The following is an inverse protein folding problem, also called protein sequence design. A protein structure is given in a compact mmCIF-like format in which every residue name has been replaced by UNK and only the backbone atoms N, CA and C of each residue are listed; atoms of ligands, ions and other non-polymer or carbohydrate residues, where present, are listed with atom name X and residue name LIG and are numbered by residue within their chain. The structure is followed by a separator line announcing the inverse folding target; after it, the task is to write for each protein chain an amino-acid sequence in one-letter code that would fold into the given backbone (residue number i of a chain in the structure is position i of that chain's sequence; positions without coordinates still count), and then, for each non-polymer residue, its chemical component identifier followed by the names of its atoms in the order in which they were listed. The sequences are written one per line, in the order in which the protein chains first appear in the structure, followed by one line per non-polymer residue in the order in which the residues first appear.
data_IF_087827879748
#
_entry.id   IF_087827879748
#
_cell.length_a   1.000
_cell.length_b   1.000
_cell.length_c   1.000
_cell.angle_alpha   90.00
_cell.angle_beta   90.00
_cell.angle_gamma   90.00
#
_symmetry.space_group_name_H-M   'P 1'
#
loop_
_entity.id
_entity.type
_entity.pdbx_description
1 polymer ?
#
# COMPACT_ATOMS: atom_id res chain seq x y z
N UNK A 1 -17.65 -12.60 7.01
CA UNK A 1 -18.02 -11.37 6.56
C UNK A 1 -17.06 -10.67 7.44
N UNK A 2 -16.15 -9.37 7.18
CA UNK A 2 -15.39 -8.49 7.58
C UNK A 2 -16.46 -7.24 7.49
N UNK A 3 -16.52 -7.14 8.71
CA UNK A 3 -17.32 -5.38 8.90
C UNK A 3 -16.42 -4.61 8.25
N UNK A 4 -17.16 -3.65 7.97
CA UNK A 4 -17.10 -2.54 7.04
C UNK A 4 -15.97 -1.46 7.87
N UNK A 5 -15.67 -2.36 8.64
CA UNK A 5 -15.02 -0.98 9.90
C UNK A 5 -13.80 -1.63 10.88
N UNK A 6 -12.98 -2.19 9.92
CA UNK A 6 -11.69 -3.12 10.98
C UNK A 6 -10.81 -1.84 10.87
N UNK A 7 -11.03 -1.00 12.06
CA UNK A 7 -9.70 0.01 12.43
C UNK A 7 -8.53 -0.79 12.10
N UNK A 8 -7.58 -0.37 11.29
CA UNK A 8 -6.22 -0.55 10.94
C UNK A 8 -6.03 -1.04 9.64
N UNK A 9 -6.94 -1.73 9.27
CA UNK A 9 -7.31 -2.06 7.27
C UNK A 9 -7.52 -0.79 6.31
N UNK A 10 -7.16 -1.17 5.04
CA UNK A 10 -7.52 -0.24 4.38
C UNK A 10 -6.92 -0.03 2.78
N UNK A 11 -7.22 -0.04 1.84
CA UNK A 11 -6.83 0.25 0.53
C UNK A 11 -7.08 1.70 -0.03
N UNK A 12 -6.50 2.49 -0.05
CA UNK A 12 -6.20 4.07 -0.57
C UNK A 12 -5.99 4.18 -2.17
N UNK A 13 -6.79 5.34 -2.50
CA UNK A 13 -6.16 5.91 -3.77
C UNK A 13 -6.26 7.67 -3.57
N UNK A 14 -5.26 7.94 -3.73
CA UNK A 14 -4.91 9.58 -3.97
C UNK A 14 -5.41 9.64 -4.89
N UNK A 15 -6.32 10.90 -4.47
CA UNK A 15 -7.71 11.95 -5.65
C UNK A 15 -7.59 12.99 -4.95
N UNK A 16 -7.73 14.22 -5.61
CA UNK A 16 -7.45 15.32 -5.67
C UNK A 16 -7.06 16.17 -3.88
N UNK A 17 -5.67 15.53 -3.46
CA UNK A 17 -5.18 16.02 -2.35
C UNK A 17 -5.65 15.09 -1.23
N UNK A 18 -6.32 14.24 -1.34
CA UNK A 18 -6.66 13.38 -0.50
C UNK A 18 -6.79 11.99 -0.57
N UNK A 19 -6.22 11.54 0.55
CA UNK A 19 -6.45 9.67 0.55
C UNK A 19 -8.45 9.47 0.77
N UNK A 20 -8.60 8.53 -0.51
CA UNK A 20 -10.24 8.21 -0.79
C UNK A 20 -9.90 6.61 -0.20
N UNK A 21 -10.41 5.87 0.53
CA UNK A 21 -10.66 4.84 0.98
C UNK A 21 -11.13 3.98 0.03
N UNK A 22 -10.86 3.07 -0.95
CA UNK A 22 -11.49 2.18 -1.61
C UNK A 22 -11.93 0.77 -1.12
N UNK A 23 -11.19 -0.17 -0.72
CA UNK A 23 -11.83 -0.92 -0.11
C UNK A 23 -11.24 -1.29 1.82
N UNK A 24 -11.26 -2.59 2.16
CA UNK A 24 -10.58 -2.40 3.45
C UNK A 24 -9.28 -3.55 3.40
N UNK A 25 -9.29 -4.57 2.10
CA UNK A 25 -7.73 -5.32 2.18
C UNK A 25 -7.76 -5.61 0.89
N UNK A 26 -6.34 -6.01 -0.06
CA UNK A 26 -6.95 -6.72 -1.03
C UNK A 26 -7.68 -7.73 -1.82
N UNK A 27 -7.63 -8.30 -1.08
CA UNK A 27 -8.97 -9.25 -1.52
C UNK A 27 -10.12 -8.67 -1.60
N UNK A 28 -10.81 -7.87 -0.92
CA UNK A 28 -11.98 -6.86 -1.52
C UNK A 28 -11.59 -6.44 -2.96
N UNK A 29 -10.20 -5.80 -3.11
CA UNK A 29 -10.03 -4.93 -4.16
C UNK A 29 -10.45 -5.64 -5.53
N UNK A 30 -9.87 -7.12 -5.60
CA UNK A 30 -10.06 -8.35 -6.32
C UNK A 30 -11.22 -8.73 -6.54
N UNK A 31 -12.43 -7.98 -5.82
CA UNK A 31 -13.76 -8.35 -5.96
C UNK A 31 -13.93 -9.92 -5.09
N UNK A 32 -13.21 -10.35 -4.41
CA UNK A 32 -13.29 -11.55 -3.58
C UNK A 32 -12.84 -12.88 -4.63
N UNK A 33 -12.26 -12.49 -5.58
CA UNK A 33 -12.10 -13.68 -6.79
C UNK A 33 -10.97 -14.73 -6.39
N UNK A 34 -9.97 -13.88 -5.62
CA UNK A 34 -8.92 -14.28 -5.20
C UNK A 34 -8.75 -14.62 -4.02
N UNK A 35 -9.70 -15.06 -2.78
CA UNK A 35 -9.39 -14.65 -1.43
C UNK A 35 -8.98 -16.11 -1.24
N UNK A 36 -9.34 -17.33 -1.90
CA UNK A 36 -8.78 -18.39 -1.83
C UNK A 36 -6.91 -18.73 -1.75
N UNK A 37 -6.10 -17.64 -2.73
CA UNK A 37 -5.46 -18.54 -3.76
C UNK A 37 -3.82 -17.27 -3.17
N UNK A 38 -4.52 -15.96 -2.26
CA UNK A 38 -2.95 -15.28 -1.78
C UNK A 38 -3.14 -14.66 -0.83
N UNK A 39 -2.74 -15.92 0.23
CA UNK A 39 -2.94 -15.46 1.85
C UNK A 39 -2.02 -14.70 2.64
N UNK A 40 -1.06 -14.01 1.49
CA UNK A 40 0.06 -13.59 2.16
C UNK A 40 0.13 -11.97 1.07
N UNK A 41 0.75 -11.15 1.53
CA UNK A 41 0.83 -9.52 0.88
C UNK A 41 2.42 -10.22 -0.35
N UNK A 42 3.22 -10.90 -0.27
CA UNK A 42 3.78 -11.21 -1.18
C UNK A 42 3.34 -11.63 -2.27
N UNK A 43 2.58 -12.70 -1.97
CA UNK A 43 1.94 -13.74 -3.14
C UNK A 43 0.90 -12.29 -4.31
N UNK A 44 0.05 -11.67 -2.91
CA UNK A 44 -0.71 -10.97 -3.61
C UNK A 44 0.52 -10.00 -4.55
N UNK A 45 1.94 -9.47 -4.51
CA UNK A 45 2.04 -8.55 -5.07
C UNK A 45 3.19 -8.97 -6.13
N UNK A 46 3.63 -10.58 -5.98
CA UNK A 46 3.98 -11.34 -6.84
C UNK A 46 2.87 -11.44 -8.11
N UNK A 47 1.84 -12.06 -7.61
CA UNK A 47 0.95 -12.09 -8.68
C UNK A 47 0.11 -10.73 -9.36
N UNK A 48 0.39 -9.65 -8.88
CA UNK A 48 0.44 -8.32 -9.39
C UNK A 48 1.41 -7.67 -10.33
N UNK A 49 2.29 -8.24 -10.47
CA UNK A 49 3.66 -7.83 -11.25
C UNK A 49 4.49 -6.53 -10.59
N UNK A 50 5.02 -6.56 -9.07
CA UNK A 50 5.09 -5.75 -8.26
C UNK A 50 6.63 -5.88 -7.41
N UNK A 51 7.82 -5.34 -7.52
CA UNK A 51 8.50 -5.64 -6.42
C UNK A 51 8.99 -4.73 -5.50
N UNK A 52 9.59 -4.67 -4.83
CA UNK A 52 10.07 -3.16 -3.31
C UNK A 52 10.98 -2.84 -4.55
N UNK A 53 10.67 -1.63 -4.10
CA UNK A 53 11.79 -0.45 -5.15
C UNK A 53 12.43 0.29 -3.57
N UNK A 54 11.79 0.86 -2.75
CA UNK A 54 12.44 1.36 -2.15
C UNK A 54 11.36 1.42 -0.24
N UNK A 55 12.70 1.31 1.01
CA UNK A 55 11.80 0.61 2.24
C UNK A 55 12.63 2.52 2.76
N UNK A 56 12.05 2.84 3.55
CA UNK A 56 12.25 4.11 4.43
C UNK A 56 11.41 4.00 6.01
N UNK A 57 12.46 4.10 6.96
CA UNK A 57 12.71 3.80 7.91
C UNK A 57 11.67 2.90 8.49
N UNK A 58 11.53 1.68 8.23
CA UNK A 58 10.47 0.72 8.12
C UNK A 58 9.06 1.09 8.58
N UNK A 59 8.73 2.34 8.09
CA UNK A 59 7.85 3.24 7.76
C UNK A 59 6.36 2.91 6.89
N UNK A 60 7.10 2.73 5.44
CA UNK A 60 6.85 2.16 4.42
C UNK A 60 7.56 1.94 3.65
N UNK A 61 6.87 0.49 2.31
CA UNK A 61 7.97 0.12 1.39
C UNK A 61 6.87 0.80 0.13
N UNK A 62 7.62 1.11 -0.96
CA UNK A 62 7.18 1.45 -2.18
C UNK A 62 7.26 0.53 -2.67
N UNK A 63 6.50 0.08 -3.64
CA UNK A 63 6.75 -1.08 -4.69
C UNK A 63 6.26 -0.70 -5.91
N UNK A 64 7.13 -0.87 -6.95
CA UNK A 64 6.67 -0.64 -8.41
C UNK A 64 6.64 -1.66 -9.64
N UNK A 65 5.95 -2.00 -10.31
CA UNK A 65 5.31 -2.80 -11.31
C UNK A 65 6.66 -2.96 -12.21
N UNK A 66 7.05 -4.60 -12.12
CA UNK A 66 7.86 -5.11 -12.53
C UNK A 66 7.79 -4.76 -14.49
N UNK A 67 9.10 -4.15 -14.92
CA UNK A 67 8.84 -4.19 -17.02
C UNK A 67 8.35 -5.49 -16.95
N UNK A 68 7.51 -5.00 -18.25
CA UNK A 68 7.08 -6.24 -19.13
C UNK A 68 6.31 -7.47 -18.60
N UNK A 69 5.76 -6.83 -17.22
CA UNK A 69 4.96 -7.87 -16.77
C UNK A 69 3.63 -7.49 -17.16
N UNK A 70 2.35 -8.49 -17.06
CA UNK A 70 1.03 -8.73 -18.15
C UNK A 70 0.09 -9.35 -16.75
N UNK A 71 -0.52 -8.23 -16.47
CA UNK A 71 -1.52 -8.23 -15.21
C UNK A 71 -2.85 -9.10 -15.69
N UNK A 72 -3.12 -9.92 -14.66
CA UNK A 72 -4.50 -11.23 -15.04
C UNK A 72 -5.48 -10.29 -14.72
N UNK A 73 -6.59 -10.63 -15.68
CA UNK A 73 -7.68 -10.20 -15.57
C UNK A 73 -8.13 -9.11 -14.46
N UNK A 74 -8.20 -9.62 -13.36
CA UNK A 74 -8.84 -9.27 -11.82
C UNK A 74 -8.05 -8.32 -11.54
N UNK A 75 -6.22 -8.54 -11.56
CA UNK A 75 -5.90 -7.24 -11.19
C UNK A 75 -5.82 -6.11 -12.04
N UNK A 76 -5.85 -6.53 -13.48
CA UNK A 76 -6.12 -5.62 -14.21
C UNK A 76 -7.43 -4.44 -13.88
N UNK A 77 -8.06 -4.80 -13.96
CA UNK A 77 -9.47 -3.89 -13.34
C UNK A 77 -9.00 -3.05 -12.08
N UNK A 78 -8.31 -3.73 -11.22
CA UNK A 78 -7.62 -3.20 -9.52
C UNK A 78 -7.15 -2.28 -9.71
N UNK A 79 -5.82 -2.26 -11.16
CA UNK A 79 -4.96 -1.81 -10.83
C UNK A 79 -3.96 -0.90 -11.79
N UNK A 80 -4.97 -1.18 -13.41
CA UNK A 80 -4.37 -0.85 -14.31
C UNK A 80 -4.33 1.18 -13.91
N UNK A 81 -3.58 1.12 -14.62
CA UNK A 81 -2.66 3.06 -14.34
C UNK A 81 -2.31 3.21 -13.28
N UNK A 82 -2.24 2.44 -11.80
CA UNK A 82 -1.46 2.34 -10.84
C UNK A 82 0.34 1.65 -11.44
N UNK A 83 0.77 3.39 -10.76
CA UNK A 83 2.14 2.87 -10.92
C UNK A 83 2.92 3.14 -10.04
N UNK A 84 2.47 2.65 -8.70
CA UNK A 84 3.18 2.78 -7.38
C UNK A 84 2.15 1.91 -6.54
N UNK A 85 2.20 1.08 -5.63
CA UNK A 85 1.79 0.67 -4.28
C UNK A 85 2.76 1.03 -2.94
N UNK A 86 2.32 1.62 -2.29
CA UNK A 86 2.66 2.07 -0.88
C UNK A 86 2.30 1.18 0.84
N UNK A 87 2.63 0.10 0.96
CA UNK A 87 2.52 -0.35 2.29
C UNK A 87 2.92 0.34 3.15
N UNK A 88 2.02 1.01 3.83
CA UNK A 88 2.38 1.89 5.47
C UNK A 88 2.39 1.19 6.58
N UNK A 89 3.62 0.91 7.18
CA UNK A 89 3.43 0.70 8.74
C UNK A 89 3.29 1.20 9.82
N UNK A 90 1.73 1.39 10.08
CA UNK A 90 1.83 2.63 11.20
C UNK A 90 2.04 1.34 12.27
N UNK A 91 1.49 0.44 12.52
CA UNK A 91 1.36 -0.51 13.65
C UNK A 91 1.55 -1.87 13.45
N UNK A 92 2.03 -2.78 14.05
CA UNK A 92 2.13 -4.08 13.45
C UNK A 92 0.96 -5.10 13.43
N UNK A 93 -0.25 -4.56 13.71
CA UNK A 93 -1.51 -4.69 13.30
C UNK A 93 -2.04 -4.40 12.26
N UNK A 94 -1.89 -3.09 11.92
CA UNK A 94 -2.15 -2.42 10.89
C UNK A 94 -1.96 -2.69 9.22
N UNK A 95 -2.36 -2.97 8.16
CA UNK A 95 -2.44 -3.31 7.07
C UNK A 95 -3.15 -1.78 5.89
N UNK A 96 -1.98 -0.87 5.92
CA UNK A 96 -2.77 0.42 4.81
C UNK A 96 -1.73 0.16 3.67
N UNK A 97 -2.16 0.63 2.53
CA UNK A 97 -1.99 0.60 1.52
C UNK A 97 -2.40 1.67 0.44
N UNK A 98 -1.47 2.41 -0.18
CA UNK A 98 -1.74 3.38 -1.42
C UNK A 98 -1.42 3.45 -2.40
N UNK A 99 -2.48 3.37 -3.60
CA UNK A 99 -2.19 3.34 -4.83
C UNK A 99 -2.40 4.51 -5.33
N UNK A 100 -1.20 4.64 -6.01
CA UNK A 100 -0.83 5.91 -6.39
C UNK A 100 -1.21 6.11 -8.18
N UNK A 101 -1.07 6.68 -8.62
CA UNK A 101 -1.28 6.31 -10.53
C UNK A 101 -0.19 6.86 -10.77
N UNK A 102 0.32 6.98 -11.92
CA UNK A 102 1.25 7.32 -13.33
C UNK A 102 1.18 9.03 -12.83
N UNK A 103 1.66 9.37 -12.05
CA UNK A 103 1.69 10.62 -11.62
C UNK A 103 2.55 10.73 -10.94
N UNK A 104 3.46 12.28 -11.02
CA UNK A 104 4.29 12.48 -9.95
C UNK A 104 4.11 13.18 -8.81
N UNK A 105 3.21 14.27 -9.65
CA UNK A 105 2.22 15.08 -8.28
C UNK A 105 1.60 14.20 -7.19
N UNK A 106 0.65 13.31 -7.07
CA UNK A 106 0.47 12.39 -6.42
C UNK A 106 0.88 11.43 -5.72
N UNK A 107 2.11 11.05 -6.45
CA UNK A 107 3.62 10.55 -5.81
C UNK A 107 4.19 11.20 -4.83
N UNK A 108 4.71 12.71 -5.24
CA UNK A 108 5.26 13.48 -3.46
C UNK A 108 4.26 13.92 -2.79
N UNK A 109 2.87 14.22 -3.63
CA UNK A 109 1.68 14.63 -2.12
C UNK A 109 1.66 13.27 -1.27
N UNK A 110 1.68 12.45 -1.60
CA UNK A 110 1.55 11.11 -0.88
C UNK A 110 2.60 10.78 0.23
N UNK A 111 3.97 11.29 -0.81
CA UNK A 111 5.70 11.38 0.64
C UNK A 111 5.22 12.22 1.76
N UNK A 112 4.72 13.31 1.02
CA UNK A 112 4.12 14.35 2.15
C UNK A 112 3.74 14.22 3.35
N UNK A 113 2.30 13.77 2.87
CA UNK A 113 1.18 13.00 3.98
C UNK A 113 2.05 12.18 4.72
N UNK A 114 3.01 11.01 4.48
CA UNK A 114 3.73 9.61 5.45
C UNK A 114 4.88 10.47 5.83
N UNK A 115 5.40 11.92 5.34
CA UNK A 115 6.63 12.29 6.31
C UNK A 115 6.36 12.53 7.90
N UNK A 116 5.19 13.01 8.60
CA UNK A 116 5.01 12.96 9.53
C UNK A 116 5.02 11.58 10.89
N UNK A 117 4.46 10.69 9.74
CA UNK A 117 5.01 8.80 10.45
C UNK A 117 6.04 8.53 10.72
N UNK A 118 7.14 9.18 9.37
CA UNK A 118 8.42 8.48 9.28
C UNK A 118 9.56 9.43 10.36
N UNK A 119 9.18 10.68 10.35
CA UNK A 119 9.88 11.49 12.00
C UNK A 119 9.44 10.67 13.22
N UNK A 120 8.07 10.32 13.48
CA UNK A 120 7.63 9.97 14.60
C UNK A 120 8.46 8.64 15.03
N UNK A 121 8.26 7.94 13.92
CA UNK A 121 9.06 6.54 14.19
C UNK A 121 10.49 6.75 14.30
N UNK A 122 11.01 7.63 13.81
CA UNK A 122 12.78 8.11 14.27
C UNK A 122 12.94 8.67 15.31
N UNK A 123 12.23 9.39 16.36
CA UNK A 123 11.81 9.58 17.43
C UNK A 123 11.86 8.47 18.48
N UNK A 124 11.02 8.06 17.93
CA UNK A 124 11.03 6.60 18.94
C UNK A 124 12.21 5.54 18.95
N UNK A 125 12.53 5.17 17.69
CA UNK A 125 13.75 4.68 17.73
C UNK A 125 15.06 5.40 18.18
N UNK A 126 15.31 6.21 17.89
CA UNK A 126 16.58 7.21 18.74
C UNK A 126 16.34 7.24 20.54
N UNK A 127 15.10 7.81 20.82
CA UNK A 127 14.69 7.36 22.48
C UNK A 127 15.33 5.88 22.70
N UNK A 128 14.77 5.07 22.36
CA UNK A 128 14.70 3.32 22.49
C UNK A 128 16.40 2.78 22.52
N UNK A 129 17.07 3.64 21.45
CA UNK A 129 18.47 3.88 21.72
C UNK A 129 19.12 3.89 22.58
N UNK A 130 18.88 5.23 23.88
CA UNK A 130 19.37 6.17 24.59
C UNK A 130 18.49 5.24 25.60
N UNK A 131 18.00 4.58 26.09
CA UNK A 131 17.33 3.95 27.25
C UNK A 131 18.13 2.29 27.66
#
# INVERSE_FOLDING_TARGET
MFRDDVPGCGVYRHSDGKLVKQCNTHGELLHGQFYSSTPTLDAFLADAGYTPYETIADTYTVYSPIPGFTLASPFKEALEGIRYLVQVNADPKAQFFILISDSLLDYLSVLELLQPLVMHKRMVAEDAARA
#
